data_IF_563973800729
#
_entry.id   IF_563973800729
#
_cell.length_a   1.000
_cell.length_b   1.000
_cell.length_c   1.000
_cell.angle_alpha   90.00
_cell.angle_beta   90.00
_cell.angle_gamma   90.00
#
_symmetry.space_group_name_H-M   'P 1'
#
loop_
_entity.id
_entity.type
_entity.pdbx_description
1 polymer ?
#
# COMPACT_ATOMS: atom_id res chain seq x y z
N UNK A 1 5.61 0.38 -6.66
CA UNK A 1 6.26 0.79 -5.67
C UNK A 1 7.31 1.44 -6.47
N UNK A 2 8.27 2.75 -6.04
CA UNK A 2 9.35 2.94 -6.82
C UNK A 2 10.39 2.44 -6.21
N UNK A 3 10.08 2.57 -4.58
CA UNK A 3 11.35 2.04 -3.68
C UNK A 3 12.07 1.05 -3.04
N UNK A 4 11.53 -0.25 -3.72
CA UNK A 4 11.49 -1.44 -3.40
C UNK A 4 11.26 -2.40 -4.32
N UNK A 5 11.50 -3.52 -4.40
CA UNK A 5 11.70 -4.59 -5.46
C UNK A 5 10.90 -5.83 -4.76
N UNK A 6 10.94 -5.72 -3.52
CA UNK A 6 10.42 -6.99 -2.77
C UNK A 6 9.34 -7.00 -2.09
N UNK A 7 9.24 -5.81 -1.37
CA UNK A 7 8.23 -5.37 -0.70
C UNK A 7 7.72 -4.53 -0.78
N UNK A 8 6.25 -4.12 -0.57
CA UNK A 8 6.22 -2.36 -0.90
C UNK A 8 6.46 -1.60 0.26
N UNK A 9 6.61 -0.17 -0.31
CA UNK A 9 7.31 0.80 0.93
C UNK A 9 6.01 1.30 1.77
N UNK A 10 4.93 1.17 1.32
CA UNK A 10 3.69 2.01 2.02
C UNK A 10 3.69 3.04 2.42
N UNK A 11 4.76 4.19 1.63
CA UNK A 11 4.99 5.61 1.89
C UNK A 11 5.11 6.68 0.46
N UNK A 12 5.44 5.45 -0.15
CA UNK A 12 5.39 6.73 -1.94
C UNK A 12 4.27 6.58 -2.51
N UNK A 13 4.10 7.97 -3.28
CA UNK A 13 2.97 8.06 -3.99
C UNK A 13 1.96 6.39 -5.02
N UNK A 14 2.73 6.16 -5.35
CA UNK A 14 2.23 4.64 -5.97
C UNK A 14 1.95 4.18 -4.57
N UNK A 15 2.03 3.64 -3.51
CA UNK A 15 1.66 2.29 -2.79
C UNK A 15 0.59 3.45 -2.03
N UNK A 16 0.66 4.62 -1.91
CA UNK A 16 -0.45 5.46 -1.20
C UNK A 16 -1.63 5.52 -2.40
N UNK A 17 -1.73 5.57 -3.57
CA UNK A 17 -2.72 5.29 -4.91
C UNK A 17 -3.05 4.00 -4.59
N UNK A 18 -2.61 3.05 -4.37
CA UNK A 18 -2.57 1.36 -4.62
C UNK A 18 -3.86 1.17 -3.47
N UNK A 19 -2.79 1.94 -1.79
CA UNK A 19 -3.75 1.35 -0.60
C UNK A 19 -5.04 2.16 -1.00
N UNK A 20 -5.12 3.35 -1.39
CA UNK A 20 -6.52 3.97 -1.46
C UNK A 20 -7.99 3.56 -2.55
N UNK A 21 -7.29 2.85 -3.96
CA UNK A 21 -8.01 2.06 -3.88
C UNK A 21 -8.63 0.98 -3.77
N UNK A 22 -7.73 -0.08 -3.02
CA UNK A 22 -8.07 -1.37 -2.56
C UNK A 22 -9.24 -0.69 -0.75
N UNK A 23 -8.85 0.13 -0.48
CA UNK A 23 -9.63 0.90 0.80
C UNK A 23 -11.09 1.13 -0.15
N UNK A 24 -10.91 1.80 -1.29
CA UNK A 24 -12.35 2.64 -1.40
C UNK A 24 -13.24 1.35 -2.44
N UNK A 25 -12.58 0.08 -2.67
CA UNK A 25 -13.04 -1.54 -3.31
C UNK A 25 -13.37 -2.06 -1.63
N UNK A 26 -13.25 -1.42 -0.34
CA UNK A 26 -13.83 -2.25 0.47
C UNK A 26 -12.76 -3.72 1.12
N UNK A 27 -11.73 -3.54 0.21
CA UNK A 27 -11.19 -5.15 0.24
C UNK A 27 -9.43 -4.20 0.79
N UNK A 28 -9.03 -5.22 1.52
CA UNK A 28 -7.34 -5.05 2.20
C UNK A 28 -7.05 -5.69 0.56
N UNK A 29 -5.72 -5.22 1.10
CA UNK A 29 -4.39 -5.15 -0.15
C UNK A 29 -3.56 -6.43 -0.14
N UNK A 30 -3.22 -7.68 -0.77
CA UNK A 30 -2.97 -8.67 -0.20
C UNK A 30 -1.32 -8.30 -0.45
N UNK A 31 -0.67 -7.25 -1.17
CA UNK A 31 0.40 -7.24 -0.98
C UNK A 31 1.32 -6.62 0.36
N UNK A 32 2.16 -7.08 0.72
CA UNK A 32 3.04 -7.58 2.20
C UNK A 32 3.67 -5.91 2.32
N UNK A 33 3.64 -5.08 2.81
CA UNK A 33 4.19 -3.51 2.86
C UNK A 33 5.58 -3.61 4.47
N UNK A 34 6.46 -3.04 3.76
CA UNK A 34 7.37 -2.72 5.16
C UNK A 34 6.97 -1.75 6.02
N UNK A 35 5.86 -1.04 5.32
CA UNK A 35 5.39 -0.05 6.63
C UNK A 35 3.61 0.07 6.14
N UNK A 36 3.18 -0.84 7.15
CA UNK A 36 1.43 -0.65 7.43
C UNK A 36 1.20 0.36 7.62
N UNK A 37 0.25 1.23 6.83
CA UNK A 37 -0.04 2.07 7.45
C UNK A 37 -1.29 2.22 8.35
N UNK A 38 -1.47 2.60 9.12
CA UNK A 38 -2.56 2.21 10.61
C UNK A 38 -3.84 2.98 9.23
N UNK A 39 -4.75 1.95 9.16
CA UNK A 39 -5.97 2.15 9.07
C UNK A 39 -6.52 3.61 9.37
N UNK A 40 -6.88 4.32 9.96
CA UNK A 40 -7.83 4.82 10.27
C UNK A 40 -9.50 4.54 10.21
#
# INVERSE_FOLDING_TARGET
>A
CYQNETVACGKCPSCLLRLRAFALAGIEDPLPYALKPKVI
#
